data_IF_287619532284
#
_entry.id   IF_287619532284
#
_cell.length_a   1.000
_cell.length_b   1.000
_cell.length_c   1.000
_cell.angle_alpha   90.00
_cell.angle_beta   90.00
_cell.angle_gamma   90.00
#
_symmetry.space_group_name_H-M   'P 1'
#
loop_
_entity.id
_entity.type
_entity.pdbx_description
1 polymer ?
#
# COMPACT_ATOMS: atom_id res chain seq x y z
N UNK A 1 -36.29 25.27 5.79
CA UNK A 1 -34.85 25.84 5.62
C UNK A 1 -33.93 24.85 6.64
N UNK A 2 -34.38 24.99 7.80
CA UNK A 2 -32.78 23.84 8.41
C UNK A 2 -32.76 22.47 8.11
N UNK A 3 -33.73 21.76 7.63
CA UNK A 3 -33.38 20.19 6.60
C UNK A 3 -32.46 21.00 5.43
N UNK A 4 -32.81 21.82 5.24
CA UNK A 4 -31.59 22.19 3.62
C UNK A 4 -30.59 22.02 3.37
N UNK A 5 -30.12 22.65 4.60
CA UNK A 5 -28.88 23.24 5.62
C UNK A 5 -28.39 21.91 5.70
N UNK A 6 -28.84 21.01 6.51
CA UNK A 6 -27.83 20.24 6.63
C UNK A 6 -28.15 19.09 5.38
N UNK A 7 -28.89 18.77 4.44
CA UNK A 7 -28.97 17.78 3.44
C UNK A 7 -27.54 18.58 2.82
N UNK A 8 -27.39 20.28 2.78
CA UNK A 8 -25.99 20.69 1.88
C UNK A 8 -24.76 20.43 2.73
N UNK A 9 -24.81 20.58 3.87
CA UNK A 9 -23.37 19.91 4.66
C UNK A 9 -23.54 18.46 4.40
N UNK A 10 -24.15 17.73 4.14
CA UNK A 10 -24.08 15.95 3.68
C UNK A 10 -23.87 15.93 2.62
N UNK A 11 -24.34 16.92 1.73
CA UNK A 11 -24.12 16.75 0.12
C UNK A 11 -22.85 16.94 0.22
N UNK A 12 -22.39 18.21 0.30
CA UNK A 12 -21.14 18.59 0.45
C UNK A 12 -20.01 17.91 0.57
N UNK A 13 -19.90 17.92 1.88
CA UNK A 13 -18.82 16.00 2.28
C UNK A 13 -18.89 15.35 1.43
N UNK A 14 -20.01 14.66 0.86
CA UNK A 14 -20.22 13.80 0.13
C UNK A 14 -19.54 14.15 -1.61
N UNK A 15 -20.29 15.47 -1.97
CA UNK A 15 -19.38 15.80 -3.31
C UNK A 15 -17.81 16.05 -2.98
N UNK A 16 -17.12 16.49 -1.52
CA UNK A 16 -15.93 16.63 -1.39
C UNK A 16 -15.10 15.10 -1.99
N UNK A 17 -15.67 13.99 -1.20
CA UNK A 17 -15.23 12.48 -1.34
C UNK A 17 -15.37 12.36 -2.73
N UNK A 18 -15.62 12.67 -3.62
CA UNK A 18 -15.95 12.55 -5.44
C UNK A 18 -15.49 13.15 -6.30
N UNK A 19 -15.25 14.64 -5.42
CA UNK A 19 -13.61 15.45 -6.41
C UNK A 19 -12.61 15.10 -5.96
N UNK A 20 -12.01 14.26 -5.02
CA UNK A 20 -10.85 13.34 -4.25
C UNK A 20 -10.77 11.91 -5.49
N UNK A 21 -11.85 11.68 -6.26
CA UNK A 21 -11.84 10.28 -7.04
C UNK A 21 -10.95 10.99 -8.11
N UNK A 22 -9.65 11.02 -8.07
CA UNK A 22 -8.53 11.37 -9.37
C UNK A 22 -9.35 10.41 -10.60
N UNK A 23 -9.71 10.98 -11.56
CA UNK A 23 -10.08 11.12 -13.13
C UNK A 23 -9.43 10.47 -14.07
N UNK A 24 -7.69 9.77 -13.11
CA UNK A 24 -7.08 9.62 -14.00
C UNK A 24 -6.63 8.44 -13.44
N UNK A 25 -6.87 6.91 -13.64
CA UNK A 25 -6.22 6.09 -12.98
C UNK A 25 -6.25 4.84 -14.02
N UNK A 26 -5.33 4.74 -14.78
CA UNK A 26 -4.87 3.99 -15.60
C UNK A 26 -5.16 2.66 -15.02
N UNK A 27 -5.52 1.68 -16.10
CA UNK A 27 -6.04 0.44 -15.10
C UNK A 27 -4.62 -0.81 -14.91
N UNK A 28 -4.59 -0.80 -13.41
CA UNK A 28 -3.54 -1.35 -13.01
C UNK A 28 -3.71 -2.90 -12.56
N UNK A 29 -2.39 -3.74 -12.77
CA UNK A 29 -2.37 -5.36 -12.61
C UNK A 29 -2.95 -5.45 -11.08
N UNK A 30 -2.54 -4.70 -10.00
CA UNK A 30 -3.29 -4.98 -8.87
C UNK A 30 -4.30 -3.31 -8.21
N UNK A 31 -4.62 -3.54 -7.87
CA UNK A 31 -5.83 -2.35 -7.46
C UNK A 31 -4.83 -0.95 -6.63
N UNK A 32 -3.77 -1.67 -6.28
CA UNK A 32 -2.71 -0.44 -5.83
C UNK A 32 -1.28 -0.60 -6.10
N UNK A 33 -0.49 -0.28 -6.43
CA UNK A 33 0.96 -0.29 -6.52
C UNK A 33 1.57 -0.61 -5.53
N UNK A 34 2.49 -2.12 -5.67
CA UNK A 34 2.84 -2.48 -4.61
C UNK A 34 4.09 -1.78 -4.01
N UNK A 35 4.16 -2.06 -2.44
CA UNK A 35 5.39 -1.51 -1.99
C UNK A 35 6.21 -1.01 -2.41
N UNK A 36 7.30 -2.08 -3.06
CA UNK A 36 8.58 -2.15 -3.94
C UNK A 36 8.63 -0.93 -4.82
N UNK A 37 7.49 -0.80 -5.01
CA UNK A 37 7.10 0.76 -6.28
C UNK A 37 6.66 1.59 -5.21
N UNK A 38 6.22 1.93 -5.12
CA UNK A 38 5.65 3.13 -3.93
C UNK A 38 6.01 3.67 -2.64
N UNK A 39 7.26 3.09 -2.11
CA UNK A 39 7.34 3.24 -1.13
C UNK A 39 8.83 3.17 -0.16
N UNK A 40 9.30 1.74 -0.45
CA UNK A 40 10.44 1.12 0.13
C UNK A 40 11.07 0.00 -1.23
N UNK A 41 12.09 0.01 -1.28
CA UNK A 41 12.52 -1.56 -1.64
C UNK A 41 12.95 -2.00 -0.69
N UNK A 42 12.71 -3.58 -1.29
CA UNK A 42 13.55 -4.67 -0.20
C UNK A 42 14.73 -4.49 0.67
N UNK A 43 15.63 -4.48 1.74
CA UNK A 43 16.53 -4.97 1.69
C UNK A 43 17.57 -6.43 1.66
N UNK A 44 18.26 -6.64 1.11
CA UNK A 44 18.78 -7.59 0.51
C UNK A 44 19.33 -8.21 2.22
N UNK A 45 19.09 -9.48 2.40
CA UNK A 45 19.81 -10.39 3.44
C UNK A 45 21.23 -10.39 3.48
N UNK A 46 21.82 -10.32 2.52
CA UNK A 46 23.34 -10.20 2.14
C UNK A 46 24.07 -9.97 1.52
N UNK A 47 25.46 -9.07 1.35
CA UNK A 47 25.73 -8.62 0.28
C UNK A 47 26.30 -9.16 -1.24
N UNK A 48 25.48 -10.39 -1.64
CA UNK A 48 25.58 -10.96 -2.46
C UNK A 48 24.84 -10.91 -3.50
N UNK A 49 23.95 -10.19 -3.69
CA UNK A 49 22.85 -9.74 -4.67
C UNK A 49 22.22 -8.33 -4.21
N UNK A 50 21.43 -7.41 -5.07
CA UNK A 50 20.84 -6.12 -4.51
C UNK A 50 19.40 -6.28 -5.76
N UNK A 51 18.75 -5.26 -5.14
CA UNK A 51 17.52 -5.25 -5.75
C UNK A 51 17.18 -3.75 -6.92
N UNK A 52 17.10 -4.28 -8.15
CA UNK A 52 16.54 -3.38 -9.05
C UNK A 52 15.66 -3.05 -9.59
N UNK A 53 15.02 -2.30 -9.85
CA UNK A 53 13.93 -2.13 -10.85
C UNK A 53 14.13 -1.87 -12.27
N UNK A 54 13.18 -1.96 -13.34
CA UNK A 54 13.22 -2.01 -14.62
C UNK A 54 11.58 -1.94 -14.61
N UNK A 55 11.57 -0.59 -15.88
CA UNK A 55 10.27 -0.25 -16.28
C UNK A 55 10.28 0.43 -18.37
N UNK A 56 9.72 -0.12 -18.66
CA UNK A 56 9.02 0.35 -20.12
C UNK A 56 8.10 0.41 -20.14
N UNK A 57 7.63 1.59 -21.02
CA UNK A 57 6.42 1.29 -22.01
C UNK A 57 6.17 1.13 -23.33
N UNK A 58 5.12 0.51 -23.74
CA UNK A 58 4.56 0.07 -24.81
C UNK A 58 3.21 -0.19 -25.01
N UNK A 59 3.08 -0.36 -26.55
CA UNK A 59 1.49 -0.21 -26.90
C UNK A 59 0.71 -1.78 -25.87
N UNK A 60 2.02 -2.72 -26.48
CA UNK A 60 1.50 -3.97 -25.49
C UNK A 60 2.00 -4.68 -24.57
N UNK A 61 1.62 -4.87 -23.78
CA UNK A 61 2.41 -5.77 -22.37
C UNK A 61 3.37 -6.66 -22.66
N UNK A 62 3.18 -7.30 -24.02
CA UNK A 62 5.02 -8.25 -23.86
C UNK A 62 6.00 -7.26 -24.32
N UNK A 63 5.12 -6.11 -25.03
CA UNK A 63 6.56 -5.35 -25.43
C UNK A 63 6.89 -4.58 -24.42
N UNK A 64 5.94 -4.10 -23.55
CA UNK A 64 6.48 -3.54 -22.49
C UNK A 64 7.16 -4.30 -20.99
N UNK A 65 7.17 -5.71 -21.36
CA UNK A 65 7.70 -6.63 -20.42
C UNK A 65 9.08 -6.91 -20.90
N UNK A 66 9.43 -6.42 -22.57
CA UNK A 66 10.48 -7.33 -23.21
C UNK A 66 11.23 -5.90 -23.24
N UNK A 67 10.94 -4.51 -23.23
CA UNK A 67 11.36 -3.33 -23.17
C UNK A 67 11.80 -3.31 -21.62
N UNK A 68 11.15 -3.64 -21.02
CA UNK A 68 11.88 -3.67 -19.19
C UNK A 68 12.53 -4.58 -18.86
N UNK A 69 12.86 -5.54 -19.06
CA UNK A 69 14.09 -6.65 -19.11
C UNK A 69 15.10 -6.21 -20.46
N UNK A 70 15.25 -5.57 -21.74
CA UNK A 70 15.78 -5.02 -21.91
C UNK A 70 16.92 -4.03 -21.22
N UNK A 71 16.06 -3.04 -20.45
CA UNK A 71 16.54 -1.86 -19.54
C UNK A 71 17.66 -2.31 -18.52
N UNK A 72 16.68 -3.57 -18.14
CA UNK A 72 17.80 -4.29 -16.71
C UNK A 72 18.98 -4.75 -17.42
N UNK A 73 19.07 -5.56 -18.31
CA UNK A 73 20.33 -5.66 -18.81
C UNK A 73 21.63 -4.68 -19.51
N UNK A 74 20.51 -3.19 -19.70
CA UNK A 74 21.27 -1.95 -20.66
C UNK A 74 21.61 -1.49 -19.05
N UNK A 75 21.39 -1.51 -17.72
CA UNK A 75 21.97 -1.29 -16.79
C UNK A 75 22.92 -1.82 -15.91
N UNK A 76 22.97 -3.55 -16.43
CA UNK A 76 23.96 -3.84 -15.96
C UNK A 76 25.62 -3.99 -16.86
N UNK A 77 24.84 -3.77 -18.31
CA UNK A 77 25.72 -3.72 -18.84
C UNK A 77 26.71 -2.19 -18.30
N UNK A 78 26.39 -1.17 -18.34
CA UNK A 78 26.65 -0.28 -17.33
C UNK A 78 27.34 -0.24 -16.57
N UNK A 79 26.59 -1.09 -15.79
CA UNK A 79 27.37 -1.00 -14.01
C UNK A 79 28.23 -1.63 -14.09
N UNK A 80 28.48 -2.60 -14.80
CA UNK A 80 29.95 -3.68 -14.71
C UNK A 80 31.14 -3.04 -15.87
N UNK A 81 30.83 -2.48 -16.33
CA UNK A 81 31.48 -2.07 -17.87
C UNK A 81 31.77 -2.68 -18.48
N UNK A 82 30.64 -3.47 -19.30
CA UNK A 82 30.31 -5.30 -19.86
C UNK A 82 29.60 -4.79 -20.88
N UNK A 83 30.09 -5.63 -22.49
CA UNK A 83 29.11 -5.66 -23.05
C UNK A 83 28.27 -7.14 -23.15
N UNK A 84 27.17 -7.34 -22.55
CA UNK A 84 26.01 -8.53 -22.56
C UNK A 84 26.12 -8.38 -24.08
N UNK A 85 26.54 -9.95 -24.41
CA UNK A 85 26.15 -10.27 -25.64
C UNK A 85 25.99 -12.14 -25.41
N UNK A 86 24.67 -12.65 -25.32
CA UNK A 86 24.90 -14.03 -24.91
C UNK A 86 23.33 -14.82 -24.82
N UNK A 87 22.73 -16.04 -24.43
CA UNK A 87 22.24 -16.62 -24.60
C UNK A 87 21.17 -16.65 -22.86
N UNK A 88 20.17 -16.97 -22.83
CA UNK A 88 19.65 -16.92 -21.66
C UNK A 88 19.01 -17.78 -21.23
N UNK A 89 19.94 -18.84 -20.30
CA UNK A 89 19.86 -19.94 -19.12
C UNK A 89 18.63 -19.51 -18.08
N UNK A 90 17.29 -20.25 -18.55
CA UNK A 90 16.22 -20.04 -17.67
C UNK A 90 16.51 -21.31 -16.84
N UNK A 91 16.66 -21.22 -14.91
CA UNK A 91 15.81 -22.39 -14.56
C UNK A 91 15.03 -22.05 -13.82
N UNK A 92 14.11 -22.76 -14.23
CA UNK A 92 12.81 -22.79 -13.63
C UNK A 92 12.54 -23.44 -12.30
N UNK A 93 12.68 -22.98 -10.80
CA UNK A 93 12.18 -23.94 -9.58
C UNK A 93 10.93 -23.65 -9.35
N UNK A 94 9.76 -24.46 -9.04
CA UNK A 94 8.67 -24.44 -8.66
C UNK A 94 8.18 -25.20 -7.09
N UNK A 95 8.21 -24.25 -5.87
CA UNK A 95 8.03 -24.72 -4.94
C UNK A 95 6.57 -24.81 -4.12
N UNK A 96 6.16 -25.86 -4.47
CA UNK A 96 4.96 -26.08 -3.78
C UNK A 96 4.79 -26.33 -2.57
N UNK A 97 4.05 -25.65 -1.79
CA UNK A 97 3.59 -25.18 -0.70
C UNK A 97 1.93 -25.74 0.21
N UNK A 98 2.10 -26.56 0.41
CA UNK A 98 0.94 -27.55 0.99
C UNK A 98 -0.79 -26.52 1.54
N UNK A 99 -0.45 -26.05 2.22
CA UNK A 99 -1.43 -24.82 2.59
C UNK A 99 -1.78 -23.33 1.62
N UNK A 100 -2.86 -23.70 1.22
CA UNK A 100 -3.65 -22.42 0.34
C UNK A 100 -2.68 -21.87 -0.50
N UNK A 101 -2.74 -22.30 -1.75
CA UNK A 101 -2.65 -21.58 -3.32
C UNK A 101 -1.77 -20.66 -2.93
N UNK A 102 -0.65 -20.54 -3.11
CA UNK A 102 0.60 -19.59 -3.87
C UNK A 102 1.46 -20.67 -4.42
N UNK A 103 1.53 -20.63 -5.52
CA UNK A 103 2.99 -21.30 -6.29
C UNK A 103 4.02 -20.02 -6.30
N UNK A 104 4.93 -20.55 -5.70
CA UNK A 104 6.19 -19.80 -6.02
C UNK A 104 6.82 -20.13 -6.90
N UNK A 105 6.57 -19.36 -8.51
CA UNK A 105 7.22 -19.64 -9.54
C UNK A 105 8.61 -18.96 -9.23
N UNK A 106 9.73 -19.52 -8.66
CA UNK A 106 10.98 -18.86 -8.57
C UNK A 106 11.39 -19.11 -10.10
N UNK A 107 11.37 -18.17 -10.91
CA UNK A 107 12.20 -18.37 -12.22
C UNK A 107 13.54 -17.50 -11.54
N UNK A 108 14.53 -18.24 -11.87
CA UNK A 108 15.98 -17.67 -11.66
C UNK A 108 16.45 -17.65 -13.40
N UNK A 109 17.15 -16.90 -13.51
CA UNK A 109 17.70 -16.44 -15.01
C UNK A 109 19.35 -16.32 -14.51
N UNK A 110 20.29 -17.16 -15.41
CA UNK A 110 21.50 -17.35 -15.60
C UNK A 110 21.88 -16.88 -16.99
N UNK A 111 22.35 -15.52 -17.06
CA UNK A 111 22.86 -14.69 -18.06
C UNK A 111 24.29 -14.94 -18.39
N UNK A 112 24.63 -15.99 -19.72
CA UNK A 112 25.98 -16.51 -20.01
C UNK A 112 26.52 -15.27 -20.83
N UNK A 113 27.99 -14.60 -20.55
CA UNK A 113 28.45 -14.04 -21.83
C UNK A 113 29.81 -13.90 -21.18
N UNK A 114 30.83 -13.45 -22.81
CA UNK A 114 32.57 -13.48 -23.04
C UNK A 114 32.82 -12.42 -22.59
N UNK A 115 33.71 -12.24 -21.65
CA UNK A 115 34.74 -11.02 -21.75
C UNK A 115 35.89 -11.41 -21.93
N UNK A 116 37.07 -11.27 -22.47
CA UNK A 116 38.28 -11.30 -22.62
C UNK A 116 39.06 -12.43 -22.42
N UNK A 117 37.82 -13.74 -23.14
CA UNK A 117 38.30 -15.52 -22.99
C UNK A 117 37.53 -16.24 -21.88
N UNK A 118 37.35 -15.28 -20.92
CA UNK A 118 36.83 -16.23 -19.79
C UNK A 118 34.90 -16.00 -19.43
N UNK A 119 34.32 -16.91 -19.78
CA UNK A 119 32.99 -17.32 -19.45
C UNK A 119 32.44 -16.80 -18.07
N UNK A 120 31.59 -15.71 -18.16
CA UNK A 120 31.12 -15.28 -16.72
C UNK A 120 29.27 -14.96 -16.89
N UNK A 121 29.18 -15.13 -15.76
CA UNK A 121 27.46 -16.06 -15.26
C UNK A 121 26.95 -14.37 -14.46
N UNK A 122 25.91 -13.51 -15.60
CA UNK A 122 25.22 -12.82 -13.84
C UNK A 122 24.11 -13.40 -14.05
N UNK A 123 24.03 -13.46 -12.33
CA UNK A 123 22.54 -14.33 -11.73
C UNK A 123 21.78 -13.05 -12.02
N UNK A 124 20.54 -13.15 -12.48
CA UNK A 124 19.39 -12.67 -11.98
C UNK A 124 18.00 -13.13 -11.43
N UNK A 125 17.40 -13.52 -10.31
CA UNK A 125 15.78 -13.32 -10.25
C UNK A 125 15.15 -12.72 -10.21
N UNK A 126 13.56 -12.71 -11.16
CA UNK A 126 12.28 -12.25 -11.04
C UNK A 126 11.95 -11.51 -10.11
N UNK A 127 11.51 -11.33 -9.40
CA UNK A 127 10.37 -11.31 -7.94
C UNK A 127 9.45 -10.99 -8.02
N UNK A 128 9.16 -9.98 -9.01
CA UNK A 128 7.44 -9.55 -9.32
C UNK A 128 7.48 -8.66 -10.21
N UNK A 129 6.25 -8.49 -10.83
CA UNK A 129 5.86 -7.67 -11.95
C UNK A 129 4.70 -6.65 -12.07
N UNK A 130 4.72 -5.59 -11.92
CA UNK A 130 3.40 -4.65 -11.60
C UNK A 130 3.04 -3.87 -13.25
N UNK A 131 1.91 -3.65 -13.88
CA UNK A 131 1.82 -2.68 -14.88
C UNK A 131 0.58 -2.33 -14.57
N UNK A 132 0.77 -0.78 -15.45
CA UNK A 132 -0.80 0.11 -15.52
C UNK A 132 -0.44 0.54 -17.00
N UNK A 133 -1.96 0.21 -17.25
CA UNK A 133 -2.49 0.37 -18.93
C UNK A 133 -3.16 2.26 -18.77
N UNK A 134 -2.86 3.15 -19.62
CA UNK A 134 -3.04 4.43 -19.52
C UNK A 134 -3.77 4.59 -20.95
N UNK A 135 -4.61 5.22 -21.24
CA UNK A 135 -5.30 5.84 -22.40
C UNK A 135 -4.91 7.11 -22.59
N UNK A 136 -4.16 6.92 -23.63
CA UNK A 136 -4.01 8.29 -24.82
C UNK A 136 -4.89 9.12 -25.28
N UNK A 137 -4.77 10.19 -25.03
CA UNK A 137 -5.99 10.89 -26.08
C UNK A 137 -6.25 10.82 -27.46
N UNK A 138 -5.35 10.04 -28.19
CA UNK A 138 -5.56 9.41 -29.69
C UNK A 138 -6.49 7.87 -29.20
N UNK A 139 -6.87 7.70 -28.37
CA UNK A 139 -7.53 6.27 -27.86
C UNK A 139 -6.64 4.67 -27.42
N UNK A 140 -5.47 5.09 -27.79
CA UNK A 140 -4.28 4.38 -27.91
C UNK A 140 -4.19 3.94 -26.58
N UNK A 141 -4.40 2.85 -25.85
CA UNK A 141 -3.48 1.90 -24.70
C UNK A 141 -2.21 2.08 -24.78
N UNK A 142 -0.96 2.44 -23.79
CA UNK A 142 -0.19 2.18 -23.32
C UNK A 142 0.13 1.77 -22.14
N UNK A 143 0.63 0.63 -22.02
CA UNK A 143 1.36 -0.50 -21.08
C UNK A 143 2.27 0.32 -20.30
N UNK A 144 2.49 -0.02 -19.16
CA UNK A 144 3.26 0.54 -18.32
C UNK A 144 3.93 -0.68 -17.62
N UNK A 145 5.14 -1.26 -17.63
CA UNK A 145 5.51 -2.37 -17.41
C UNK A 145 6.25 -1.83 -16.22
N UNK A 146 6.60 -2.45 -15.01
CA UNK A 146 7.39 -2.41 -13.81
C UNK A 146 7.82 -3.74 -13.19
N UNK A 147 9.27 -3.92 -13.39
CA UNK A 147 9.76 -5.53 -13.04
C UNK A 147 10.50 -5.73 -11.74
N UNK A 148 10.39 -6.02 -10.56
CA UNK A 148 11.67 -6.16 -9.48
C UNK A 148 12.44 -7.30 -10.17
N UNK A 149 13.75 -7.12 -9.82
CA UNK A 149 14.72 -8.08 -9.56
C UNK A 149 15.21 -8.40 -8.60
N UNK A 150 15.92 -9.21 -8.86
CA UNK A 150 17.15 -9.73 -7.71
C UNK A 150 18.53 -9.86 -8.42
N UNK A 151 19.88 -8.88 -8.21
CA UNK A 151 20.81 -8.81 -9.49
C UNK A 151 22.10 -9.61 -8.59
N UNK A 152 22.86 -10.40 -8.99
CA UNK A 152 24.02 -10.50 -8.39
C UNK A 152 25.00 -9.38 -8.38
N UNK A 153 26.00 -9.26 -7.63
CA UNK A 153 27.23 -8.34 -7.42
C UNK A 153 28.53 -8.49 -7.73
N UNK A 154 29.22 -9.77 -7.77
CA UNK A 154 30.42 -10.25 -8.35
C UNK A 154 30.29 -11.15 -9.36
N UNK A 155 29.48 -11.23 -9.84
CA UNK A 155 29.00 -12.42 -11.28
C UNK A 155 29.33 -14.14 -10.60
N UNK A 156 29.51 -13.86 -9.41
CA UNK A 156 28.91 -15.65 -8.65
C UNK A 156 27.66 -15.79 -8.34
N UNK A 157 27.58 -17.15 -7.96
CA UNK A 157 25.91 -17.47 -7.59
C UNK A 157 25.47 -17.09 -6.31
N UNK A 158 24.91 -16.20 -6.61
CA UNK A 158 24.33 -15.36 -5.43
C UNK A 158 23.61 -16.51 -4.14
N UNK A 159 23.13 -15.54 -2.82
CA UNK A 159 22.38 -16.48 -2.44
C UNK A 159 20.69 -15.21 -2.17
N UNK A 160 20.11 -15.72 -3.18
CA UNK A 160 18.96 -15.07 -3.62
C UNK A 160 17.82 -15.42 -2.50
N UNK A 161 17.10 -13.94 -2.01
CA UNK A 161 16.36 -14.15 -0.81
C UNK A 161 14.91 -15.33 -1.19
N UNK A 162 14.21 -15.57 -0.15
CA UNK A 162 12.76 -15.81 -0.53
C UNK A 162 12.15 -14.72 -0.41
N UNK A 163 11.84 -13.91 -1.22
CA UNK A 163 9.94 -13.09 -1.18
C UNK A 163 8.74 -13.77 -1.61
N UNK A 164 8.17 -13.25 -0.61
CA UNK A 164 7.07 -13.90 0.00
C UNK A 164 5.68 -12.81 -0.42
N UNK A 165 4.84 -12.65 -1.06
CA UNK A 165 3.53 -11.27 -0.87
C UNK A 165 2.41 -11.30 -0.06
N UNK A 166 2.15 -10.52 0.45
CA UNK A 166 0.98 -10.55 1.44
C UNK A 166 0.09 -8.87 0.75
N UNK A 167 -1.35 -9.06 1.07
CA UNK A 167 -2.00 -7.88 0.99
C UNK A 167 -2.96 -7.90 2.55
N UNK A 168 -2.28 -8.89 3.54
CA UNK A 168 -2.89 -8.65 4.97
C UNK A 168 -1.75 -7.81 6.15
N UNK A 169 -2.54 -6.77 6.32
CA UNK A 169 -1.72 -5.91 7.87
C UNK A 169 -1.86 -6.44 9.13
N UNK A 170 -2.45 -7.26 9.20
CA UNK A 170 -2.92 -7.71 10.15
C UNK A 170 -3.05 -6.51 11.55
N UNK A 171 -3.37 -7.12 13.01
CA UNK A 171 -3.41 -5.93 13.99
C UNK A 171 -2.66 -4.59 13.71
N UNK A 172 -1.49 -4.81 12.75
CA UNK A 172 -0.68 -3.34 12.91
C UNK A 172 -1.43 -2.11 12.41
N UNK A 173 -2.12 -2.63 11.69
CA UNK A 173 -3.35 -1.68 10.88
C UNK A 173 -4.43 -1.31 11.57
N UNK A 174 -4.50 -1.91 12.61
CA UNK A 174 -5.91 -1.54 13.61
C UNK A 174 -5.38 -0.56 14.65
N UNK A 175 -4.41 -0.79 15.02
CA UNK A 175 -3.67 0.24 16.16
C UNK A 175 -3.36 1.44 15.54
N UNK A 176 -3.13 1.22 14.55
CA UNK A 176 -3.21 2.81 13.54
C UNK A 176 -4.45 3.78 13.59
N UNK A 177 -5.43 2.95 12.73
CA UNK A 177 -6.83 3.50 13.10
C UNK A 177 -7.12 3.87 14.24
N UNK A 178 -6.86 2.98 15.43
CA UNK A 178 -7.72 3.37 16.66
C UNK A 178 -6.65 4.25 17.46
N UNK A 179 -5.61 4.81 16.94
CA UNK A 179 -5.14 5.93 17.72
C UNK A 179 -5.18 7.13 16.53
N UNK A 180 -5.31 7.09 15.26
CA UNK A 180 -5.82 8.28 14.72
C UNK A 180 -6.59 7.96 13.78
N UNK A 181 -7.97 7.98 13.18
CA UNK A 181 -9.03 7.99 12.02
C UNK A 181 -8.42 7.83 10.74
N UNK A 182 -8.48 7.15 10.33
CA UNK A 182 -7.89 6.88 8.59
C UNK A 182 -6.40 6.77 8.32
N UNK A 183 -5.59 6.45 9.62
CA UNK A 183 -3.93 6.60 9.36
C UNK A 183 -3.72 5.25 9.13
N UNK A 184 -4.40 4.41 9.73
CA UNK A 184 -4.55 2.73 9.33
C UNK A 184 -4.52 2.62 7.82
N UNK A 185 -5.06 3.36 7.31
CA UNK A 185 -6.03 3.54 5.54
C UNK A 185 -4.80 3.90 5.14
N UNK A 186 -3.96 4.93 5.09
CA UNK A 186 -2.83 5.82 4.62
C UNK A 186 -1.79 4.47 4.81
N UNK A 187 -1.44 4.10 5.74
CA UNK A 187 -0.60 2.71 5.93
C UNK A 187 -1.21 1.90 4.82
N UNK A 188 -2.28 1.34 4.86
CA UNK A 188 -2.20 0.63 3.73
C UNK A 188 -2.39 0.67 2.17
N UNK A 189 -1.55 1.76 1.94
CA UNK A 189 -1.60 2.64 0.84
C UNK A 189 -2.93 3.12 -0.18
N UNK A 190 -4.13 3.27 0.83
CA UNK A 190 -5.49 4.15 0.44
C UNK A 190 -5.23 5.33 1.45
N UNK A 191 -4.81 6.17 0.84
CA UNK A 191 -4.24 7.42 0.77
C UNK A 191 -5.85 8.39 1.12
N UNK A 192 -5.91 8.12 0.08
CA UNK A 192 -7.64 9.10 -0.37
C UNK A 192 -8.57 8.47 0.62
N UNK A 193 -8.88 7.42 1.12
CA UNK A 193 -9.87 6.76 2.27
C UNK A 193 -9.29 7.85 3.17
N UNK A 194 -8.30 7.32 3.69
CA UNK A 194 -7.79 7.50 4.94
C UNK A 194 -7.40 9.11 5.33
N UNK A 195 -7.58 10.18 4.35
CA UNK A 195 -7.08 11.60 4.47
C UNK A 195 -8.83 11.70 4.08
N UNK A 196 -9.86 10.89 3.89
CA UNK A 196 -11.30 11.44 3.70
C UNK A 196 -11.95 11.37 5.03
N UNK A 197 -11.49 9.71 5.92
CA UNK A 197 -12.19 9.81 7.23
C UNK A 197 -11.62 11.00 8.18
N UNK A 198 -10.05 11.17 7.88
CA UNK A 198 -9.81 12.15 9.07
C UNK A 198 -10.25 13.10 8.46
N UNK A 199 -10.16 14.08 7.39
CA UNK A 199 -11.04 15.35 7.14
C UNK A 199 -12.55 15.22 7.96
N UNK A 200 -13.41 14.46 7.80
CA UNK A 200 -14.75 14.14 7.82
C UNK A 200 -14.79 13.99 9.90
N UNK A 201 -13.98 13.25 10.15
CA UNK A 201 -13.15 13.69 11.99
C UNK A 201 -13.06 15.04 12.33
N UNK A 202 -12.30 15.38 12.26
CA UNK A 202 -12.23 16.83 12.31
C UNK A 202 -13.22 17.89 11.95
N UNK A 203 -13.76 17.50 10.77
CA UNK A 203 -15.36 18.56 10.34
C UNK A 203 -16.31 17.90 11.60
N UNK A 204 -16.57 17.04 11.96
CA UNK A 204 -17.25 16.24 12.78
C UNK A 204 -16.90 16.98 14.22
N UNK A 205 -15.82 16.66 14.84
CA UNK A 205 -15.76 17.46 15.96
C UNK A 205 -15.27 19.29 16.09
N UNK A 206 -14.95 19.50 14.64
CA UNK A 206 -15.03 21.10 14.64
C UNK A 206 -16.28 21.52 15.15
N UNK A 207 -17.68 20.47 14.28
CA UNK A 207 -18.89 21.14 14.42
C UNK A 207 -19.60 20.43 15.99
N UNK A 208 -18.93 20.08 16.75
CA UNK A 208 -19.28 19.62 18.17
C UNK A 208 -19.15 20.85 19.05
N UNK A 209 -17.68 21.40 19.13
CA UNK A 209 -17.21 22.72 19.11
C UNK A 209 -18.03 23.70 19.25
N UNK A 210 -18.47 23.90 17.72
CA UNK A 210 -18.82 25.55 17.49
C UNK A 210 -20.31 25.68 17.94
N UNK A 211 -20.95 23.92 17.86
CA UNK A 211 -22.35 23.82 18.30
C UNK A 211 -22.75 23.94 19.68
N UNK A 212 -21.32 23.59 20.35
CA UNK A 212 -21.54 23.57 22.03
C UNK A 212 -21.35 25.20 22.70
N UNK A 213 -20.53 25.61 22.25
CA UNK A 213 -20.09 27.06 22.05
C UNK A 213 -21.02 27.94 21.78
N UNK A 214 -21.63 27.84 20.70
CA UNK A 214 -23.53 28.64 20.03
C UNK A 214 -24.16 28.22 20.99
N UNK A 215 -24.53 27.16 21.63
CA UNK A 215 -25.54 26.87 22.45
C UNK A 215 -25.28 27.13 23.92
N UNK A 216 -24.19 27.15 23.98
CA UNK A 216 -23.89 28.11 25.80
C UNK A 216 -23.85 29.25 25.45
N UNK A 217 -23.72 30.37 24.62
CA UNK A 217 -23.98 31.41 24.24
C UNK A 217 -25.42 31.94 24.07
N UNK A 218 -26.22 31.14 23.74
CA UNK A 218 -27.82 31.41 23.48
C UNK A 218 -28.27 30.86 24.96
N UNK A 219 -27.88 29.90 25.54
CA UNK A 219 -28.31 29.54 27.35
C UNK A 219 -28.11 30.44 28.19
N UNK A 220 -26.50 31.46 27.79
CA UNK A 220 -26.92 32.50 29.03
C UNK A 220 -27.63 33.75 28.53
N UNK A 221 -27.82 33.83 27.06
CA UNK A 221 -28.99 34.89 27.04
C UNK A 221 -29.91 34.86 27.63
N UNK A 222 -30.54 33.62 27.37
CA UNK A 222 -31.73 33.19 28.17
C UNK A 222 -31.41 33.63 29.57
N UNK A 223 -30.90 33.12 30.47
CA UNK A 223 -30.33 33.34 31.85
C UNK A 223 -30.67 35.05 31.86
N UNK A 224 -29.50 35.89 31.36
CA UNK A 224 -29.14 37.45 31.39
C UNK A 224 -30.61 37.97 30.47
N UNK A 225 -31.88 37.66 30.21
CA UNK A 225 -33.06 38.44 29.73
C UNK A 225 -34.23 38.27 30.50
N UNK A 226 -35.28 39.20 31.15
CA UNK A 226 -36.33 39.32 31.54
C UNK A 226 -37.29 39.30 30.55
N UNK A 227 -37.52 39.23 29.64
CA UNK A 227 -38.29 39.07 28.76
C UNK A 227 -38.48 37.36 28.20
N UNK A 228 -39.88 37.32 28.30
CA UNK A 228 -40.39 36.01 28.14
C UNK A 228 -40.28 35.59 27.12
N UNK A 229 -40.81 36.45 26.16
CA UNK A 229 -40.61 35.71 24.30
C UNK A 229 -39.41 35.57 24.17
N UNK A 230 -38.38 36.28 24.51
CA UNK A 230 -37.17 36.25 23.91
C UNK A 230 -36.10 35.09 25.10
N UNK A 231 -36.50 35.06 25.96
CA UNK A 231 -36.19 33.81 26.79
C UNK A 231 -36.63 32.70 26.47
N UNK A 232 -37.58 32.66 25.75
CA UNK A 232 -38.47 31.16 24.94
C UNK A 232 -37.84 31.01 23.59
N UNK A 233 -37.16 32.24 23.22
CA UNK A 233 -36.55 32.00 21.50
C UNK A 233 -35.26 31.72 21.35
N UNK A 234 -34.68 31.90 22.86
CA UNK A 234 -33.47 31.66 23.21
C UNK A 234 -33.07 29.83 23.73
N UNK A 235 -33.98 29.84 23.98
CA UNK A 235 -33.69 28.72 24.48
C UNK A 235 -34.34 27.32 23.48
N UNK A 236 -35.30 27.98 22.61
CA UNK A 236 -35.47 27.08 21.23
C UNK A 236 -34.02 27.15 20.71
N UNK A 237 -33.62 28.32 20.61
CA UNK A 237 -32.16 28.35 19.92
C UNK A 237 -31.14 27.28 20.49
N UNK A 238 -30.83 27.58 21.74
CA UNK A 238 -30.07 26.10 22.21
C UNK A 238 -30.67 25.08 22.20
N UNK A 239 -31.47 24.63 21.68
CA UNK A 239 -32.09 23.46 21.56
C UNK A 239 -31.33 22.59 20.83
N UNK A 240 -32.22 23.50 19.67
CA UNK A 240 -31.85 23.18 18.28
C UNK A 240 -30.17 23.10 18.68
N UNK A 241 -29.23 23.75 18.86
CA UNK A 241 -27.81 23.58 18.41
C UNK A 241 -27.33 22.53 19.43
N UNK A 242 -28.18 22.05 20.39
CA UNK A 242 -27.83 20.56 21.09
C UNK A 242 -28.61 19.61 20.07
N UNK A 243 -29.00 19.85 19.42
CA UNK A 243 -29.51 18.50 18.39
C UNK A 243 -28.61 18.36 17.36
N UNK A 244 -28.29 19.34 16.97
CA UNK A 244 -26.96 19.12 15.98
C UNK A 244 -25.66 18.70 16.34
N UNK A 245 -25.45 19.50 17.75
CA UNK A 245 -24.04 18.68 18.37
C UNK A 245 -24.43 17.34 18.70
N UNK A 246 -25.44 16.58 18.88
CA UNK A 246 -26.09 15.35 19.29
C UNK A 246 -25.51 14.64 17.70
N UNK A 247 -25.73 15.12 16.77
CA UNK A 247 -26.04 14.86 15.50
C UNK A 247 -24.49 14.57 14.95
N UNK A 248 -23.99 15.16 15.63
CA UNK A 248 -22.30 15.29 14.84
C UNK A 248 -21.65 14.36 16.19
N UNK A 249 -21.91 14.45 17.41
CA UNK A 249 -21.24 13.25 18.23
C UNK A 249 -21.75 12.02 17.52
N UNK A 250 -23.48 11.89 17.00
CA UNK A 250 -22.99 10.21 16.95
C UNK A 250 -22.45 10.20 15.65
N UNK A 251 -22.21 11.21 14.23
CA UNK A 251 -21.52 10.95 13.23
C UNK A 251 -20.13 10.61 13.84
N UNK A 252 -19.73 11.09 14.75
CA UNK A 252 -18.11 10.61 15.05
C UNK A 252 -17.65 9.38 15.48
N UNK A 253 -18.66 9.09 16.24
CA UNK A 253 -18.65 7.80 16.82
C UNK A 253 -18.65 6.59 15.49
N UNK A 254 -19.78 6.91 14.85
CA UNK A 254 -20.51 6.22 13.54
C UNK A 254 -19.00 5.94 13.00
N UNK A 255 -18.27 7.25 12.48
CA UNK A 255 -17.30 7.31 11.12
C UNK A 255 -16.00 6.53 12.23
N UNK A 256 -15.78 6.71 13.35
CA UNK A 256 -14.77 6.06 14.19
C UNK A 256 -15.16 4.89 13.65
N UNK A 257 -15.90 4.07 13.90
CA UNK A 257 -16.58 2.58 14.15
C UNK A 257 -16.14 2.06 12.99
N UNK A 258 -16.89 2.82 11.57
CA UNK A 258 -16.40 2.54 10.80
C UNK A 258 -14.82 2.42 10.07
N UNK A 259 -14.04 3.05 10.33
CA UNK A 259 -12.75 3.31 10.35
C UNK A 259 -12.36 2.12 11.18
N UNK A 260 -12.27 1.89 12.08
CA UNK A 260 -11.71 0.48 12.99
C UNK A 260 -12.03 -0.75 12.04
N UNK A 261 -13.15 -1.31 11.33
CA UNK A 261 -13.82 -2.08 11.01
C UNK A 261 -13.20 -2.39 9.67
N UNK A 262 -13.12 -0.66 8.71
CA UNK A 262 -12.71 -1.47 7.11
C UNK A 262 -11.20 -1.19 7.29
N UNK A 263 -10.38 -0.66 8.44
CA UNK A 263 -8.99 -1.07 8.52
C UNK A 263 -8.72 -2.31 9.43
N UNK A 264 -9.89 -3.73 9.49
CA UNK A 264 -9.36 -4.99 9.47
C UNK A 264 -9.95 -5.48 8.13
N UNK A 265 -10.63 -5.21 7.43
CA UNK A 265 -11.25 -6.20 6.47
C UNK A 265 -10.54 -5.66 5.35
N UNK A 266 -10.09 -4.31 4.70
CA UNK A 266 -9.95 -3.87 3.60
C UNK A 266 -8.13 -4.90 3.78
N UNK A 267 -8.28 -4.95 1.89
CA UNK A 267 -6.67 -5.42 1.75
C UNK A 267 -5.99 -3.85 1.44
N UNK A 268 -4.58 -4.14 1.83
CA UNK A 268 -4.06 -3.03 1.81
C UNK A 268 -3.12 -3.02 0.56
N UNK A 269 -1.73 -2.25 0.01
CA UNK A 269 -0.88 -3.19 -1.26
C UNK A 269 -0.20 -3.33 -0.83
N UNK A 270 -0.20 -4.64 -1.81
CA UNK A 270 0.98 -5.53 -1.76
C UNK A 270 2.18 -5.07 -1.56
N UNK A 271 2.58 -6.12 -0.39
CA UNK A 271 3.74 -5.84 0.75
C UNK A 271 4.57 -7.08 0.41
N UNK A 272 5.94 -6.31 0.25
CA UNK A 272 7.13 -8.12 0.05
C UNK A 272 7.29 -8.18 1.42
N UNK A 273 7.66 -9.36 1.84
CA UNK A 273 7.68 -9.84 2.86
C UNK A 273 9.68 -10.90 2.47
N UNK A 274 10.61 -10.27 2.91
CA UNK A 274 12.31 -11.51 2.96
C UNK A 274 11.44 -12.93 4.24
N UNK A 275 11.37 -14.06 4.09
CA UNK A 275 11.14 -14.99 4.82
C UNK A 275 12.66 -15.37 5.12
N UNK A 276 12.91 -15.09 6.27
CA UNK A 276 14.35 -15.67 6.54
C UNK A 276 13.83 -17.02 7.25
N UNK A 277 15.10 -17.83 6.51
CA UNK A 277 14.60 -19.13 6.42
C UNK A 277 14.79 -20.23 7.89
N UNK A 278 13.66 -20.17 8.75
CA UNK A 278 13.83 -20.90 10.15
C UNK A 278 13.41 -22.13 10.00
N UNK A 279 14.84 -22.95 10.08
CA UNK A 279 14.79 -24.46 9.97
C UNK A 279 15.02 -24.98 10.94
N UNK A 280 14.00 -25.91 11.63
CA UNK A 280 14.11 -26.46 12.88
C UNK A 280 14.58 -28.01 12.24
N UNK A 281 15.70 -28.52 12.52
CA UNK A 281 16.05 -29.86 12.04
C UNK A 281 16.10 -30.60 13.60
N UNK A 282 15.94 -31.58 13.42
CA UNK A 282 15.89 -33.09 14.29
C UNK A 282 17.24 -33.57 14.52
N UNK A 283 18.27 -33.34 15.22
CA UNK A 283 19.88 -33.96 15.22
C UNK A 283 19.58 -35.01 16.07
N UNK A 284 20.50 -35.99 15.82
CA UNK A 284 20.37 -37.27 16.04
C UNK A 284 22.19 -37.57 16.20
N UNK A 285 22.71 -37.56 17.50
CA UNK A 285 23.72 -37.91 17.74
C UNK A 285 23.84 -39.28 19.00
N UNK A 286 25.05 -40.00 18.46
CA UNK A 286 25.07 -41.10 19.58
C UNK A 286 25.37 -40.87 21.11
N UNK A 287 25.54 -39.26 21.60
CA UNK A 287 25.61 -39.36 22.87
C UNK A 287 24.77 -38.10 22.99
N UNK A 288 23.89 -37.58 22.11
CA UNK A 288 22.38 -36.54 22.28
C UNK A 288 21.66 -36.27 21.21
N UNK A 289 20.44 -36.42 21.63
CA UNK A 289 19.24 -35.88 21.26
C UNK A 289 18.44 -34.60 21.10
N UNK A 290 18.61 -33.87 19.77
CA UNK A 290 18.19 -32.51 20.12
C UNK A 290 17.72 -31.74 18.90
N UNK A 291 17.14 -30.69 19.12
CA UNK A 291 16.82 -29.94 17.95
C UNK A 291 17.95 -28.42 17.64
N UNK A 292 18.30 -28.76 16.32
CA UNK A 292 18.90 -27.68 15.73
C UNK A 292 17.98 -26.55 15.35
N UNK A 293 18.40 -25.17 15.17
CA UNK A 293 18.05 -23.99 14.91
C UNK A 293 19.12 -23.42 14.11
N UNK A 294 18.53 -23.56 12.28
CA UNK A 294 19.54 -22.83 11.28
C UNK A 294 18.90 -21.44 11.16
N UNK A 295 19.54 -20.54 11.46
CA UNK A 295 18.90 -19.32 11.04
C UNK A 295 19.78 -18.76 9.81
N UNK A 296 19.53 -19.23 8.29
CA UNK A 296 19.86 -18.85 7.20
C UNK A 296 19.37 -17.07 7.19
N UNK A 297 21.16 -16.00 7.52
CA UNK A 297 21.01 -14.77 7.59
C UNK A 297 21.05 -14.15 6.01
#
# INVERSE_FOLDING_TARGET
MKLFFYLFLLTFLWSLTLCLYSANQGFPSDGKRPDWLSDKLPVPSNNTFYYQISSAKAYNLDSARNGAFKELINYIDQTNNIKISGEIITTSSSIQTEDNVNEIINKEYSYKYKIDSEELFVHFRKVDEYWEAEKTSDAKTIYHCYTLYMVSKNLEKPLFDHVSFSYKYGMSALWRSALVPGYGQIYKGSATKGVSILGGEVALITGIILTENTRSSYRRKAKETFDVNKIKNYTDKADNYETVRNVCIGGAIALYIYNVVDAVASNGKKRTMTNKRIAFTPTFSTEHNGISLSLAF
#
